data_IF_248106229876
#
_entry.id   IF_248106229876
#
_cell.length_a   1.000
_cell.length_b   1.000
_cell.length_c   1.000
_cell.angle_alpha   90.00
_cell.angle_beta   90.00
_cell.angle_gamma   90.00
#
_symmetry.space_group_name_H-M   'P 1'
#
loop_
_entity.id
_entity.type
_entity.pdbx_description
1 polymer ?
#
# COMPACT_ATOMS: atom_id res chain seq x y z
N UNK A 1 14.01 -15.98 13.94
CA UNK A 1 12.60 -16.47 13.90
C UNK A 1 12.07 -15.09 14.82
N UNK A 2 11.71 -14.20 14.42
CA UNK A 2 11.11 -13.15 15.15
C UNK A 2 10.15 -12.42 14.05
N UNK A 3 9.59 -13.05 13.84
CA UNK A 3 7.75 -12.15 13.01
C UNK A 3 7.08 -11.51 14.27
N UNK A 4 7.94 -10.36 14.57
CA UNK A 4 6.96 -9.58 15.40
C UNK A 4 5.91 -8.90 14.25
N UNK A 5 4.63 -9.34 14.99
CA UNK A 5 3.50 -7.95 14.93
C UNK A 5 2.62 -8.22 13.04
N UNK A 6 1.54 -8.88 13.38
CA UNK A 6 0.84 -8.94 12.41
C UNK A 6 -0.49 -8.32 12.74
N UNK A 7 0.08 -7.30 13.84
CA UNK A 7 -1.32 -6.43 14.09
C UNK A 7 -2.35 -5.20 13.26
N UNK A 8 -2.03 -5.61 11.85
CA UNK A 8 -2.16 -4.62 10.96
C UNK A 8 -3.25 -5.28 9.80
N UNK A 9 -3.99 -4.06 9.19
CA UNK A 9 -4.78 -4.84 8.02
C UNK A 9 -3.56 -5.19 6.64
N UNK A 10 -3.93 -5.71 6.08
CA UNK A 10 -3.29 -6.55 5.10
C UNK A 10 -3.29 -6.24 3.84
N UNK A 11 -2.59 -5.76 3.15
CA UNK A 11 -2.93 -5.45 1.53
C UNK A 11 -1.51 -6.10 0.52
N UNK A 12 -1.68 -5.57 -0.61
CA UNK A 12 -0.81 -6.10 -1.93
C UNK A 12 -0.32 -4.99 -2.87
N UNK A 13 0.98 -4.41 -2.80
CA UNK A 13 1.35 -3.39 -3.72
C UNK A 13 0.92 -3.84 -5.20
N UNK A 14 -0.24 -2.99 -5.73
CA UNK A 14 -0.40 -3.04 -7.06
C UNK A 14 0.88 -2.77 -8.26
N UNK A 15 0.79 -1.64 -7.76
CA UNK A 15 1.89 -0.71 -8.72
C UNK A 15 1.83 0.60 -8.58
N UNK A 16 2.30 1.36 -9.42
CA UNK A 16 2.54 2.54 -9.10
C UNK A 16 0.66 3.35 -10.08
N UNK A 17 0.13 4.50 -9.51
CA UNK A 17 -1.15 4.88 -9.81
C UNK A 17 -0.40 5.28 -11.67
N UNK A 18 -0.99 4.78 -12.90
CA UNK A 18 -1.00 5.34 -13.90
C UNK A 18 -2.14 5.42 -14.92
N UNK A 19 -1.77 6.75 -15.53
CA UNK A 19 -2.81 6.76 -16.88
C UNK A 19 -1.89 5.86 -18.17
N UNK A 20 -2.79 5.63 -19.37
CA UNK A 20 -2.02 5.54 -20.83
C UNK A 20 -0.91 5.45 -21.02
N UNK A 21 -0.79 6.79 -20.98
CA UNK A 21 1.09 6.99 -21.81
C UNK A 21 1.86 7.33 -20.20
N UNK A 22 1.38 7.57 -18.78
CA UNK A 22 1.93 7.95 -17.48
C UNK A 22 2.06 7.29 -16.56
N UNK A 23 3.57 6.89 -15.80
CA UNK A 23 3.21 6.67 -14.30
C UNK A 23 3.90 7.60 -13.37
N UNK A 24 3.24 7.70 -12.58
CA UNK A 24 3.38 8.57 -11.38
C UNK A 24 3.96 7.98 -10.21
N UNK A 25 5.25 7.61 -10.17
CA UNK A 25 6.05 7.14 -9.15
C UNK A 25 6.00 7.21 -7.37
N UNK A 26 5.49 8.36 -7.18
CA UNK A 26 4.83 8.56 -6.13
C UNK A 26 4.07 8.12 -5.17
N UNK A 27 2.73 7.71 -6.28
CA UNK A 27 1.37 7.06 -5.65
C UNK A 27 1.58 5.93 -6.54
N UNK A 28 1.17 4.83 -4.80
CA UNK A 28 1.31 3.33 -5.49
C UNK A 28 -0.24 3.06 -4.94
N UNK A 29 -0.67 2.16 -5.85
CA UNK A 29 -1.86 1.02 -5.77
C UNK A 29 -1.69 0.32 -4.41
N UNK A 30 -2.36 0.31 -3.82
CA UNK A 30 -2.75 -1.16 -2.87
C UNK A 30 -3.65 -1.05 -2.52
N UNK A 31 -3.98 -2.94 -2.93
CA UNK A 31 -5.18 -3.50 -2.70
C UNK A 31 -5.37 -4.49 -1.48
N UNK A 32 -6.36 -3.91 -0.24
CA UNK A 32 -6.79 -4.20 0.79
C UNK A 32 -6.92 -5.66 0.89
N UNK A 33 -6.78 -6.76 1.55
CA UNK A 33 -6.95 -8.10 1.66
C UNK A 33 -7.71 -8.50 2.52
N UNK A 34 -7.29 -7.02 3.79
CA UNK A 34 -8.18 -7.87 4.83
C UNK A 34 -9.49 -7.58 4.43
N UNK A 35 -11.03 -7.93 5.29
CA UNK A 35 -12.22 -7.34 5.01
C UNK A 35 -12.09 -6.45 6.49
N UNK A 36 -12.99 -5.30 6.15
CA UNK A 36 -13.20 -4.28 6.34
C UNK A 36 -14.57 -3.37 5.78
N UNK A 37 -15.24 -3.33 7.25
CA UNK A 37 -16.83 -2.59 5.98
C UNK A 37 -16.74 -1.45 5.64
N UNK A 38 -15.52 -0.52 6.32
CA UNK A 38 -15.56 0.70 5.56
C UNK A 38 -13.99 1.30 5.37
N UNK A 39 -13.16 1.06 3.81
CA UNK A 39 -12.23 1.34 3.44
C UNK A 39 -11.78 3.00 4.03
N UNK A 40 -12.53 3.54 3.97
CA UNK A 40 -12.57 4.94 3.74
C UNK A 40 -11.92 5.36 5.20
N UNK A 41 -12.11 4.67 6.49
CA UNK A 41 -11.32 5.00 7.63
C UNK A 41 -9.92 4.31 7.08
N UNK A 42 -9.14 3.89 6.25
CA UNK A 42 -7.67 3.54 6.20
C UNK A 42 -7.15 5.05 5.85
N UNK A 43 -7.85 5.80 5.09
CA UNK A 43 -7.37 7.40 4.85
C UNK A 43 -6.40 7.87 6.06
N UNK A 44 -5.22 8.08 6.04
CA UNK A 44 -4.29 8.63 6.89
C UNK A 44 -3.37 7.43 7.89
N UNK A 45 -3.70 6.22 7.45
CA UNK A 45 -2.84 5.39 8.40
C UNK A 45 -2.08 5.30 8.08
N UNK A 46 -0.96 4.85 8.27
CA UNK A 46 0.24 4.16 8.18
C UNK A 46 0.47 2.92 7.45
N UNK A 47 1.17 3.24 6.47
CA UNK A 47 1.65 2.36 5.62
C UNK A 47 3.78 1.39 5.78
N UNK A 48 3.59 0.17 6.20
CA UNK A 48 4.52 -0.45 6.12
C UNK A 48 4.66 -1.50 4.84
N UNK A 49 5.71 -1.64 4.15
CA UNK A 49 6.60 -2.07 2.75
C UNK A 49 7.83 -2.85 3.23
N UNK A 50 8.14 -4.10 2.95
CA UNK A 50 9.46 -4.71 3.27
C UNK A 50 9.81 -5.63 2.07
N UNK A 51 11.14 -5.43 1.78
CA UNK A 51 11.55 -6.10 0.68
C UNK A 51 12.25 -7.64 1.36
N UNK A 52 12.73 -8.15 0.19
CA UNK A 52 13.09 -9.35 0.89
C UNK A 52 14.82 -9.53 1.53
N UNK A 53 15.17 -8.10 1.22
CA UNK A 53 16.55 -7.66 1.38
C UNK A 53 16.60 -6.96 3.30
N UNK A 54 15.54 -6.93 3.50
CA UNK A 54 15.37 -6.31 4.96
C UNK A 54 15.00 -4.56 5.05
N UNK A 55 15.15 -4.11 3.64
CA UNK A 55 15.08 -2.53 3.52
C UNK A 55 13.15 -2.34 3.94
N UNK A 56 12.73 -1.74 4.47
CA UNK A 56 11.66 -0.80 4.91
C UNK A 56 10.85 0.72 4.33
N UNK A 57 9.80 0.27 3.66
CA UNK A 57 9.60 1.76 3.11
C UNK A 57 8.05 1.95 4.08
N UNK A 58 8.30 3.26 4.41
CA UNK A 58 7.24 3.79 4.91
C UNK A 58 6.17 4.79 4.18
N UNK A 59 4.99 4.46 4.18
CA UNK A 59 3.89 5.56 3.25
C UNK A 59 2.83 6.30 4.25
N UNK A 60 1.67 6.62 3.93
CA UNK A 60 0.71 7.06 4.60
C UNK A 60 -0.40 6.52 3.40
N UNK A 61 -1.48 6.39 3.58
CA UNK A 61 -2.73 5.93 2.71
C UNK A 61 -3.36 7.86 2.30
N UNK A 62 -3.51 8.04 1.35
CA UNK A 62 -3.85 9.26 1.16
C UNK A 62 -5.04 9.32 1.06
N UNK A 63 -6.15 8.51 -0.03
CA UNK A 63 -7.00 8.28 -0.56
C UNK A 63 -7.29 6.83 -0.97
N UNK A 64 -8.73 6.35 -1.21
CA UNK A 64 -9.54 5.32 -1.67
C UNK A 64 -9.37 5.88 -3.30
N UNK A 65 -8.88 4.32 -4.15
CA UNK A 65 -9.09 4.63 -5.58
C UNK A 65 -10.52 4.34 -6.05
N UNK A 66 -11.56 5.01 -6.66
CA UNK A 66 -12.35 4.72 -7.58
C UNK A 66 -13.78 5.22 -6.12
N UNK A 67 -14.47 3.74 -6.30
CA UNK A 67 -15.80 4.37 -5.07
C UNK A 67 -15.11 3.51 -3.90
N UNK A 68 -14.56 2.64 -4.17
CA UNK A 68 -13.46 1.93 -2.89
C UNK A 68 -14.34 0.44 -3.06
N UNK A 69 -15.26 -0.10 -4.05
CA UNK A 69 -15.60 -1.35 -4.44
C UNK A 69 -14.54 -2.27 -4.56
N UNK A 70 -13.60 -1.83 -4.89
CA UNK A 70 -12.19 -3.05 -5.32
C UNK A 70 -11.43 -3.16 -4.44
N UNK A 71 -11.80 -2.23 -3.19
CA UNK A 71 -10.76 -2.52 -2.30
C UNK A 71 -9.39 -1.78 -2.47
N UNK A 72 -9.04 -1.09 -3.27
CA UNK A 72 -8.48 0.00 -3.68
C UNK A 72 -7.81 1.50 -3.11
N UNK A 73 -6.44 1.54 -2.23
CA UNK A 73 -6.15 2.51 -1.56
C UNK A 73 -5.02 3.13 -2.13
N UNK A 74 -5.08 4.42 -2.54
CA UNK A 74 -3.75 4.88 -3.14
C UNK A 74 -2.27 5.24 -1.96
N UNK A 75 -1.22 4.71 -1.68
CA UNK A 75 -0.42 4.97 -0.80
C UNK A 75 0.50 6.11 -0.97
N UNK A 76 1.04 7.12 -0.28
CA UNK A 76 2.39 7.88 -0.68
C UNK A 76 3.88 7.88 0.22
N UNK A 77 4.87 6.74 -0.04
CA UNK A 77 5.85 6.78 0.28
C UNK A 77 6.71 7.67 0.74
N UNK A 78 7.60 7.82 1.79
CA UNK A 78 8.09 8.95 1.95
C UNK A 78 9.65 8.54 1.09
N UNK A 79 9.78 7.51 0.54
CA UNK A 79 10.98 7.28 -0.76
C UNK A 79 10.02 6.82 -1.33
N UNK A 80 10.06 6.75 -2.69
CA UNK A 80 9.33 5.96 -3.93
C UNK A 80 9.65 4.56 -3.94
N UNK A 81 8.69 3.39 -3.62
CA UNK A 81 8.84 2.56 -3.71
C UNK A 81 9.43 2.08 -5.30
N UNK A 82 10.33 1.33 -5.04
CA UNK A 82 11.04 0.36 -6.24
C UNK A 82 10.08 -0.37 -6.81
N UNK A 83 10.36 -0.23 -7.92
CA UNK A 83 9.13 -1.00 -9.17
C UNK A 83 9.47 -3.01 -8.58
N UNK A 84 10.31 -3.31 -8.25
CA UNK A 84 10.46 -4.52 -7.73
C UNK A 84 9.92 -4.88 -6.84
N UNK A 85 8.95 -4.31 -5.74
CA UNK A 85 8.20 -4.69 -4.83
C UNK A 85 6.57 -4.56 -4.87
N UNK A 86 6.26 -4.09 -6.74
CA UNK A 86 5.25 -4.75 -6.95
C UNK A 86 4.69 -6.07 -6.69
N UNK A 87 4.06 -6.77 -6.35
CA UNK A 87 2.94 -7.67 -5.66
C UNK A 87 3.48 -8.02 -4.27
N UNK A 88 4.64 -7.37 -3.79
CA UNK A 88 5.11 -7.67 -2.01
C UNK A 88 4.00 -7.19 -1.02
N UNK A 89 3.63 -8.23 -0.07
CA UNK A 89 3.16 -7.57 1.24
C UNK A 89 2.99 -6.08 1.25
N UNK A 90 1.62 -5.34 2.20
CA UNK A 90 1.83 -3.75 2.88
C UNK A 90 1.25 -4.01 3.74
N UNK A 91 1.95 -3.98 5.12
CA UNK A 91 0.94 -4.34 6.39
C UNK A 91 0.29 -2.32 6.53
N UNK A 92 -0.78 -2.36 6.40
CA UNK A 92 -1.47 -1.17 6.83
C UNK A 92 -1.95 -0.79 8.82
N UNK A 93 -1.61 0.17 9.05
CA UNK A 93 -1.34 0.33 10.50
C UNK A 93 -1.83 1.81 11.36
#
# INVERSE_FOLDING_TARGET
MSSSIRDGVLGIVLGYRRGLNRQYVNQVYIKVLTQIENIHSLIGRRVRVSDNYGNTYLGRIIKVHGSGKNRVVIAVFSRNLPGQLIGIEATIF
#
